data_IF_706817792308
#
_entry.id   IF_706817792308
#
_cell.length_a   1.000
_cell.length_b   1.000
_cell.length_c   1.000
_cell.angle_alpha   90.00
_cell.angle_beta   90.00
_cell.angle_gamma   90.00
#
_symmetry.space_group_name_H-M   'P 1'
#
loop_
_entity.id
_entity.type
_entity.pdbx_description
1 polymer ?
#
# COMPACT_ATOMS: atom_id res chain seq x y z
N UNK A 1 18.76 -20.37 6.60
CA UNK A 1 17.50 -19.17 6.72
C UNK A 1 18.47 -17.86 7.03
N UNK A 2 19.72 -18.31 8.24
CA UNK A 2 20.74 -16.98 8.44
C UNK A 2 21.58 -16.79 7.93
N UNK A 3 22.31 -17.55 6.85
CA UNK A 3 23.09 -17.86 6.34
C UNK A 3 22.12 -16.95 5.06
N UNK A 4 21.11 -17.07 4.14
CA UNK A 4 20.44 -16.39 3.49
C UNK A 4 20.21 -15.22 4.00
N UNK A 5 19.70 -14.79 4.59
CA UNK A 5 19.54 -13.05 4.82
C UNK A 5 20.91 -12.43 5.17
N UNK A 6 21.64 -12.96 5.60
CA UNK A 6 23.23 -12.57 5.48
C UNK A 6 23.71 -12.55 4.25
N UNK A 7 23.22 -12.78 3.45
CA UNK A 7 23.38 -12.86 1.55
C UNK A 7 22.78 -12.14 1.38
N UNK A 8 21.58 -12.01 1.66
CA UNK A 8 20.52 -10.77 1.25
C UNK A 8 21.24 -9.52 1.60
N UNK A 9 21.60 -9.47 2.81
CA UNK A 9 22.66 -8.27 3.20
C UNK A 9 23.82 -7.64 2.60
N UNK A 10 24.43 -8.46 2.41
CA UNK A 10 25.98 -8.75 1.67
C UNK A 10 25.80 -8.31 0.08
N UNK A 11 24.46 -8.96 -0.19
CA UNK A 11 24.28 -8.48 -1.96
C UNK A 11 23.80 -7.51 -2.22
N UNK A 12 23.15 -6.24 -1.13
CA UNK A 12 23.07 -5.17 -0.90
C UNK A 12 21.12 -5.35 -1.25
N UNK A 13 20.56 -6.27 -1.52
CA UNK A 13 19.24 -6.74 -2.30
C UNK A 13 18.84 -6.03 -1.43
N UNK A 14 18.86 -6.22 0.23
CA UNK A 14 17.81 -5.94 1.55
C UNK A 14 17.97 -4.28 1.27
N UNK A 15 19.40 -3.54 1.20
CA UNK A 15 19.32 -1.59 1.70
C UNK A 15 18.81 -1.74 0.14
N UNK A 16 18.50 -1.98 -1.05
CA UNK A 16 18.29 -1.15 -2.24
C UNK A 16 16.52 -1.21 -1.62
N UNK A 17 15.99 -2.57 -1.27
CA UNK A 17 14.47 -2.79 -1.07
C UNK A 17 13.97 -1.44 -0.20
N UNK A 18 14.79 -1.19 1.03
CA UNK A 18 14.39 -0.65 2.23
C UNK A 18 14.95 1.40 1.63
N UNK A 19 15.29 1.04 1.08
CA UNK A 19 15.80 2.93 0.58
C UNK A 19 14.69 2.82 -0.32
N UNK A 20 14.04 2.10 -1.35
CA UNK A 20 13.21 2.54 -1.83
C UNK A 20 12.00 2.84 -1.43
N UNK A 21 11.70 1.72 -0.46
CA UNK A 21 10.32 1.70 0.38
C UNK A 21 10.22 2.74 1.35
N UNK A 22 11.34 3.32 1.90
CA UNK A 22 11.62 4.74 2.56
C UNK A 22 11.42 6.22 1.58
N UNK A 23 11.74 5.99 0.57
CA UNK A 23 11.65 7.00 -0.55
C UNK A 23 10.04 7.39 -1.04
N UNK A 24 9.27 5.87 -0.96
CA UNK A 24 7.77 5.55 -1.09
C UNK A 24 7.27 6.12 -0.14
N UNK A 25 7.47 5.85 1.21
CA UNK A 25 6.97 6.40 2.65
C UNK A 25 7.46 7.61 2.40
N UNK A 26 8.18 8.20 2.05
CA UNK A 26 8.37 10.03 2.31
C UNK A 26 7.76 10.15 1.39
N UNK A 27 7.64 10.26 -0.17
CA UNK A 27 6.64 10.78 -0.42
C UNK A 27 5.34 10.70 -0.74
N UNK A 28 4.85 9.44 0.09
CA UNK A 28 3.43 9.66 0.54
C UNK A 28 3.26 10.73 2.00
N UNK A 29 4.05 10.96 2.71
CA UNK A 29 4.09 11.97 3.30
C UNK A 29 4.13 13.93 3.05
N UNK A 30 4.94 13.54 1.97
CA UNK A 30 5.09 14.89 1.12
C UNK A 30 3.41 14.91 0.37
N UNK A 31 3.22 14.37 -0.24
CA UNK A 31 1.83 14.08 -1.17
C UNK A 31 0.17 14.16 0.32
N UNK A 32 0.70 13.56 1.54
CA UNK A 32 -0.26 13.70 2.54
C UNK A 32 -0.03 15.43 2.94
N UNK A 33 1.49 15.84 2.79
CA UNK A 33 1.25 17.70 3.60
C UNK A 33 0.38 18.28 2.52
N UNK A 34 0.74 17.89 1.02
CA UNK A 34 0.50 19.00 -0.14
C UNK A 34 -0.97 18.72 -0.29
N UNK A 35 -1.86 18.02 0.20
CA UNK A 35 -3.72 17.74 0.03
C UNK A 35 -4.04 18.27 1.38
N UNK A 36 -3.13 18.62 2.86
CA UNK A 36 -3.59 19.57 3.89
C UNK A 36 -3.67 20.85 3.52
N UNK A 37 -2.01 21.90 2.17
CA UNK A 37 -2.09 22.62 1.72
C UNK A 37 -3.00 23.04 0.95
N UNK A 38 -3.91 22.13 0.23
CA UNK A 38 -4.48 22.17 -0.82
C UNK A 38 -6.16 22.33 -0.27
N UNK A 39 -6.19 22.06 0.70
CA UNK A 39 -7.45 21.69 1.31
C UNK A 39 -7.58 23.24 2.00
N UNK A 40 -6.83 23.38 2.98
CA UNK A 40 -6.44 25.01 3.29
C UNK A 40 -6.92 25.98 2.32
N UNK A 41 -5.97 26.48 0.90
CA UNK A 41 -5.98 27.28 -0.12
C UNK A 41 -7.67 26.93 -0.14
N UNK A 42 -7.94 25.43 -0.34
CA UNK A 42 -9.87 25.89 -1.13
C UNK A 42 -10.88 26.51 -0.08
N UNK A 43 -10.44 26.32 1.12
CA UNK A 43 -11.18 26.70 2.27
C UNK A 43 -10.81 28.41 2.23
N UNK A 44 -9.60 28.79 2.34
CA UNK A 44 -9.33 30.55 2.43
C UNK A 44 -10.09 30.99 0.56
N UNK A 45 -10.07 30.48 -0.20
CA UNK A 45 -10.58 30.92 -1.47
C UNK A 45 -12.49 30.82 -1.41
N UNK A 46 -12.73 29.67 -0.45
CA UNK A 46 -14.51 29.91 -0.38
C UNK A 46 -15.19 31.03 0.76
N UNK A 47 -14.26 31.10 1.57
CA UNK A 47 -14.11 32.09 2.96
C UNK A 47 -14.33 33.70 2.07
N UNK A 48 -13.23 33.69 0.99
CA UNK A 48 -13.06 35.21 0.00
C UNK A 48 -14.21 35.16 -0.44
N UNK A 49 -14.78 33.98 -1.36
CA UNK A 49 -16.24 34.17 -2.03
C UNK A 49 -17.47 34.61 -1.71
N UNK A 50 -17.52 33.75 -0.14
CA UNK A 50 -18.50 34.22 0.65
C UNK A 50 -18.33 35.64 1.59
N UNK A 51 -17.03 36.08 1.68
CA UNK A 51 -17.24 37.71 2.07
C UNK A 51 -18.00 38.14 0.98
N UNK A 52 -16.84 38.24 -0.68
CA UNK A 52 -17.89 38.78 -1.24
C UNK A 52 -19.16 39.34 -1.36
N UNK A 53 -19.75 37.93 -1.01
CA UNK A 53 -20.91 37.58 -1.15
C UNK A 53 -21.80 38.60 -0.01
N UNK A 54 -21.88 39.02 0.89
CA UNK A 54 -21.80 39.24 1.95
C UNK A 54 -22.48 38.23 3.16
N UNK A 55 -22.24 36.93 2.83
CA UNK A 55 -22.61 36.32 3.65
C UNK A 55 -21.56 36.02 4.76
N UNK A 56 -22.79 35.58 6.19
CA UNK A 56 -21.74 34.94 7.55
C UNK A 56 -20.79 34.47 7.71
N UNK A 57 -19.88 34.06 7.67
CA UNK A 57 -18.86 32.74 7.71
C UNK A 57 -18.95 31.87 9.27
N UNK A 58 -19.59 32.46 10.20
CA UNK A 58 -20.30 31.91 11.53
C UNK A 58 -21.56 30.90 10.91
N UNK A 59 -22.58 31.13 10.47
CA UNK A 59 -23.09 30.60 10.20
C UNK A 59 -22.99 29.88 8.63
N UNK A 60 -22.10 29.94 8.04
CA UNK A 60 -22.07 28.88 7.21
C UNK A 60 -21.53 27.85 7.63
N UNK A 61 -20.65 27.59 8.41
CA UNK A 61 -19.61 27.05 9.34
C UNK A 61 -20.53 25.69 10.19
N UNK A 62 -21.35 26.76 11.13
CA UNK A 62 -22.46 25.89 11.72
C UNK A 62 -23.35 25.17 10.54
N UNK A 63 -23.53 25.56 9.23
CA UNK A 63 -24.23 24.84 8.54
C UNK A 63 -24.19 23.58 8.14
N UNK A 64 -25.19 22.77 7.75
CA UNK A 64 -24.87 21.63 7.13
C UNK A 64 -24.80 21.62 5.32
N UNK A 65 -23.71 21.08 5.13
CA UNK A 65 -23.36 20.90 3.09
C UNK A 65 -23.94 19.51 2.60
N UNK A 66 -24.16 20.10 1.42
CA UNK A 66 -25.01 18.88 0.39
C UNK A 66 -23.80 18.62 -0.86
N UNK A 67 -23.62 17.47 -1.21
CA UNK A 67 -23.02 17.45 -2.79
C UNK A 67 -24.36 17.25 -3.32
N UNK A 68 -24.39 17.56 -4.36
CA UNK A 68 -25.33 17.06 -5.81
C UNK A 68 -24.47 16.54 -6.82
N UNK A 69 -24.13 15.68 -7.27
CA UNK A 69 -23.53 14.53 -7.64
C UNK A 69 -24.20 14.60 -9.22
N UNK A 70 -24.12 15.90 -10.62
CA UNK A 70 -25.02 15.29 -11.57
C UNK A 70 -23.79 15.02 -12.52
N UNK A 71 -23.84 13.70 -13.58
CA UNK A 71 -23.29 13.03 -14.71
C UNK A 71 -21.81 13.50 -15.04
N UNK A 72 -21.09 14.91 -14.67
CA UNK A 72 -20.27 15.93 -14.86
C UNK A 72 -19.98 17.11 -14.09
N UNK A 73 -20.78 17.16 -12.82
CA UNK A 73 -20.89 18.18 -12.29
C UNK A 73 -20.82 18.30 -10.55
N UNK A 74 -20.03 18.39 -9.55
CA UNK A 74 -20.19 18.59 -8.27
C UNK A 74 -20.87 19.89 -8.38
N UNK A 75 -22.03 20.02 -7.38
CA UNK A 75 -22.53 21.19 -6.75
C UNK A 75 -22.48 21.06 -5.40
N UNK A 76 -21.52 21.41 -4.94
CA UNK A 76 -22.00 22.05 -3.36
C UNK A 76 -22.28 23.22 -3.02
N UNK A 77 -23.72 23.31 -2.00
CA UNK A 77 -24.56 23.77 -1.83
C UNK A 77 -23.46 25.19 -0.78
N UNK A 78 -22.61 24.68 0.25
CA UNK A 78 -22.02 25.08 1.05
C UNK A 78 -20.21 24.70 1.32
N UNK A 79 -20.25 25.77 0.47
CA UNK A 79 -18.23 25.18 0.21
C UNK A 79 -17.77 25.21 0.95
N UNK A 80 -17.56 26.72 1.84
CA UNK A 80 -16.93 27.24 3.14
C UNK A 80 -16.82 25.70 3.96
N UNK A 81 -18.23 25.67 4.26
CA UNK A 81 -18.10 24.09 5.60
C UNK A 81 -17.25 22.96 4.81
N UNK A 82 -17.82 22.91 3.70
CA UNK A 82 -17.18 21.46 2.78
C UNK A 82 -15.46 21.28 2.76
N UNK A 83 -14.70 22.58 2.59
CA UNK A 83 -13.58 22.60 2.58
C UNK A 83 -13.22 22.68 4.09
N UNK A 84 -13.62 23.53 4.78
CA UNK A 84 -13.34 23.35 6.47
C UNK A 84 -13.41 21.73 7.25
N UNK A 85 -14.15 20.78 6.74
CA UNK A 85 -14.23 19.84 6.94
C UNK A 85 -13.18 18.99 6.15
N UNK A 86 -13.03 19.41 4.82
CA UNK A 86 -11.89 18.51 4.12
C UNK A 86 -10.19 19.12 4.64
N UNK A 87 -10.08 19.98 5.36
CA UNK A 87 -8.96 20.50 5.83
C UNK A 87 -8.75 19.71 7.20
N UNK A 88 -9.70 20.13 8.17
CA UNK A 88 -9.77 19.52 9.70
C UNK A 88 -9.60 18.23 9.33
N UNK A 89 -10.12 17.11 8.44
CA UNK A 89 -10.18 15.32 8.26
C UNK A 89 -8.67 15.58 7.74
N UNK A 90 -8.07 16.21 6.80
CA UNK A 90 -6.82 16.45 6.15
C UNK A 90 -5.64 16.57 7.34
N UNK A 91 -6.07 17.42 8.35
CA UNK A 91 -5.48 17.56 9.40
C UNK A 91 -4.60 16.68 10.25
N UNK A 92 -6.40 16.14 11.05
CA UNK A 92 -6.44 14.95 11.50
C UNK A 92 -5.54 13.27 11.24
N UNK A 93 -5.50 13.45 9.91
CA UNK A 93 -4.99 12.35 9.07
C UNK A 93 -3.49 12.45 9.47
N UNK A 94 -2.84 13.72 9.29
CA UNK A 94 -1.20 13.98 9.59
C UNK A 94 -0.77 14.06 11.19
N UNK A 95 -1.89 13.78 12.59
CA UNK A 95 -1.47 13.43 13.41
C UNK A 95 -0.75 11.96 13.69
N UNK A 96 -0.18 12.19 14.35
CA UNK A 96 1.26 10.89 14.71
C UNK A 96 0.23 9.00 14.98
N UNK A 97 -0.47 9.54 15.53
CA UNK A 97 -1.69 8.34 16.13
C UNK A 97 -1.85 7.89 15.05
N UNK A 98 -2.50 8.14 14.18
CA UNK A 98 -3.29 7.88 12.74
C UNK A 98 -2.26 7.36 11.77
N UNK A 99 -0.91 7.53 12.20
CA UNK A 99 0.08 7.11 11.48
C UNK A 99 0.02 6.28 10.59
N UNK A 100 -0.08 4.85 11.04
CA UNK A 100 -0.02 3.77 10.96
C UNK A 100 -1.35 3.72 9.85
N UNK A 101 -2.63 3.99 10.41
CA UNK A 101 -3.85 3.77 9.52
C UNK A 101 -3.31 5.10 7.95
N UNK A 102 -2.92 6.14 8.18
CA UNK A 102 -2.81 6.91 6.95
C UNK A 102 -1.71 6.61 6.11
N UNK A 103 -1.12 6.03 6.40
CA UNK A 103 -0.22 5.18 5.42
C UNK A 103 -0.49 4.01 4.79
N UNK A 104 -1.01 3.26 5.59
CA UNK A 104 -1.53 2.12 5.05
C UNK A 104 -2.89 1.99 4.00
N UNK A 105 -4.01 3.48 4.34
CA UNK A 105 -4.87 3.57 3.73
C UNK A 105 -4.64 4.35 2.67
N UNK A 106 -3.30 4.68 2.20
CA UNK A 106 -3.12 5.48 1.05
C UNK A 106 -2.51 4.33 -0.02
N UNK A 107 -2.09 5.08 -1.45
CA UNK A 107 -1.75 3.98 -2.39
C UNK A 107 -0.26 2.74 -1.79
N UNK A 108 0.30 3.12 -0.67
CA UNK A 108 1.18 1.80 -0.36
C UNK A 108 0.62 0.55 -0.02
N UNK A 109 -0.71 0.48 0.30
CA UNK A 109 -1.10 -0.83 0.10
C UNK A 109 -1.18 -1.66 -1.41
N UNK A 110 -1.49 -0.46 -2.32
CA UNK A 110 -0.78 -1.22 -3.43
C UNK A 110 0.65 -1.29 -3.95
N UNK A 111 1.60 -0.23 -3.81
CA UNK A 111 2.72 -0.01 -4.01
C UNK A 111 3.59 -1.06 -3.24
N UNK A 112 3.14 -1.28 -1.74
CA UNK A 112 4.32 -2.49 -1.11
C UNK A 112 4.24 -3.78 -1.93
N UNK A 113 3.07 -4.17 -1.69
CA UNK A 113 2.70 -5.55 -2.76
C UNK A 113 3.40 -5.86 -3.80
N UNK A 114 3.81 -4.54 -4.98
CA UNK A 114 4.18 -4.72 -6.05
C UNK A 114 5.79 -4.65 -6.18
N UNK A 115 6.34 -3.85 -5.23
CA UNK A 115 7.58 -3.44 -4.91
C UNK A 115 7.81 -4.79 -4.05
N UNK A 116 6.85 -5.99 -3.29
CA UNK A 116 7.70 -7.29 -2.84
C UNK A 116 7.59 -7.98 -4.29
N UNK A 117 6.79 -8.08 -4.99
CA UNK A 117 6.73 -8.81 -6.22
C UNK A 117 8.31 -8.70 -7.26
N UNK A 118 8.64 -7.26 -7.41
CA UNK A 118 9.90 -7.31 -7.63
C UNK A 118 10.87 -8.18 -6.59
N UNK A 119 10.72 -7.78 -5.26
CA UNK A 119 12.17 -8.10 -5.01
C UNK A 119 12.33 -9.68 -4.64
N UNK A 120 10.81 -10.32 -4.84
CA UNK A 120 11.09 -11.71 -5.66
C UNK A 120 11.00 -11.97 -6.35
N UNK A 121 11.37 -11.58 -7.60
CA UNK A 121 12.05 -12.06 -8.89
C UNK A 121 13.40 -11.31 -9.01
N UNK A 122 14.04 -10.25 -7.97
CA UNK A 122 15.57 -10.05 -7.72
C UNK A 122 16.23 -11.27 -7.01
N UNK A 123 15.27 -11.96 -5.60
CA UNK A 123 16.09 -12.94 -4.71
C UNK A 123 15.56 -14.10 -5.90
N UNK A 124 15.11 -14.39 -7.09
CA UNK A 124 15.37 -15.89 -7.17
C UNK A 124 15.99 -15.58 -8.33
N UNK A 125 16.08 -14.52 -9.07
CA UNK A 125 17.29 -14.37 -10.23
C UNK A 125 18.60 -14.30 -9.53
N UNK A 126 18.71 -14.32 -8.66
CA UNK A 126 20.35 -14.24 -7.98
C UNK A 126 20.73 -15.58 -8.20
N UNK A 127 20.65 -16.53 -7.91
CA UNK A 127 20.94 -17.95 -8.35
C UNK A 127 20.78 -18.08 -9.38
N UNK A 128 19.97 -17.69 -10.50
CA UNK A 128 20.29 -18.14 -12.14
C UNK A 128 21.79 -17.18 -12.77
N UNK A 129 21.75 -16.02 -12.01
CA UNK A 129 22.96 -15.18 -12.32
C UNK A 129 24.02 -15.79 -12.29
N UNK A 130 24.18 -15.85 -11.15
CA UNK A 130 25.83 -16.55 -10.25
C UNK A 130 26.36 -18.32 -10.40
N UNK A 131 24.88 -18.87 -11.05
CA UNK A 131 25.21 -19.73 -11.37
C UNK A 131 25.56 -21.28 -9.85
N UNK A 132 25.08 -20.37 -9.06
CA UNK A 132 25.66 -20.78 -7.33
C UNK A 132 24.40 -22.14 -7.08
N UNK A 133 23.31 -22.55 -7.95
CA UNK A 133 22.50 -23.09 -7.75
C UNK A 133 22.89 -24.60 -7.85
N UNK A 134 23.72 -24.82 -8.77
CA UNK A 134 24.51 -26.14 -9.00
C UNK A 134 25.32 -26.84 -7.95
N UNK A 135 26.38 -25.69 -7.28
CA UNK A 135 26.80 -25.85 -5.88
C UNK A 135 25.75 -26.05 -4.56
N UNK A 136 25.05 -25.40 -4.70
CA UNK A 136 24.01 -25.87 -3.78
C UNK A 136 23.36 -27.24 -3.37
N UNK A 137 22.96 -27.75 -4.61
CA UNK A 137 22.49 -28.47 -5.05
C UNK A 137 22.91 -29.72 -4.89
N UNK A 138 24.36 -30.00 -4.36
CA UNK A 138 25.31 -30.77 -4.03
C UNK A 138 25.16 -31.11 -2.44
N UNK A 139 24.67 -29.84 -1.63
CA UNK A 139 24.35 -30.14 -0.16
C UNK A 139 23.04 -30.30 0.17
N UNK A 140 22.08 -29.44 -0.49
CA UNK A 140 20.70 -29.37 -0.57
C UNK A 140 20.12 -29.34 -1.39
N UNK A 141 18.52 -30.10 -0.97
CA UNK A 141 17.72 -30.23 -1.70
C UNK A 141 17.05 -29.09 -2.47
N UNK A 142 16.53 -28.91 -3.44
CA UNK A 142 16.22 -27.53 -4.19
C UNK A 142 14.96 -27.03 -3.09
N UNK A 143 14.17 -28.14 -3.20
CA UNK A 143 13.15 -27.33 -1.45
C UNK A 143 13.68 -26.51 -0.66
N UNK A 144 14.75 -27.47 0.23
CA UNK A 144 15.22 -26.62 1.48
C UNK A 144 15.96 -25.08 0.88
N UNK A 145 16.36 -25.18 0.05
CA UNK A 145 16.88 -24.35 -0.81
C UNK A 145 15.68 -23.01 -1.14
N UNK A 146 15.06 -22.98 -1.74
CA UNK A 146 13.76 -22.37 -1.68
C UNK A 146 12.70 -22.14 -1.00
N UNK A 147 12.74 -22.69 0.24
CA UNK A 147 11.80 -22.55 1.77
C UNK A 147 12.87 -21.51 2.59
N UNK A 148 14.12 -21.99 2.38
CA UNK A 148 15.39 -20.56 2.84
C UNK A 148 14.66 -19.94 2.31
N UNK A 149 15.06 -19.40 1.52
CA UNK A 149 15.28 -17.71 0.89
C UNK A 149 13.49 -16.88 1.04
N UNK A 150 12.87 -17.95 1.00
CA UNK A 150 11.05 -17.28 1.01
C UNK A 150 10.54 -17.09 2.12
N UNK A 151 11.53 -17.91 3.20
CA UNK A 151 11.52 -17.38 4.78
C UNK A 151 12.45 -16.09 5.19
N UNK A 152 13.65 -16.15 4.04
CA UNK A 152 14.19 -14.92 4.76
C UNK A 152 13.82 -13.65 3.81
N UNK A 153 12.88 -13.75 2.76
CA UNK A 153 12.70 -13.09 2.07
C UNK A 153 11.54 -12.38 3.51
N UNK A 154 10.25 -13.25 3.63
CA UNK A 154 9.32 -13.10 4.53
C UNK A 154 9.83 -12.05 5.95
N UNK A 155 11.10 -12.34 6.84
CA UNK A 155 11.77 -11.48 7.31
C UNK A 155 12.17 -9.66 7.06
N UNK A 156 12.51 -10.35 5.73
CA UNK A 156 13.00 -8.93 5.49
C UNK A 156 11.87 -8.01 4.99
N UNK A 157 10.78 -8.50 4.36
CA UNK A 157 9.46 -8.23 3.84
C UNK A 157 8.81 -7.31 5.30
N UNK A 158 8.98 -8.03 6.20
CA UNK A 158 8.32 -7.59 7.31
C UNK A 158 9.23 -6.62 8.17
N UNK A 159 10.28 -6.28 8.06
CA UNK A 159 11.34 -5.86 8.38
C UNK A 159 11.34 -4.45 8.16
N UNK A 160 11.38 -4.24 6.62
CA UNK A 160 10.86 -3.34 5.78
C UNK A 160 9.90 -2.21 5.88
N UNK A 161 8.51 -3.27 6.17
CA UNK A 161 6.88 -2.46 6.24
C UNK A 161 7.10 -1.87 7.52
N UNK A 162 7.89 -2.67 8.85
CA UNK A 162 7.70 -2.08 10.14
C UNK A 162 8.47 -0.87 10.07
N UNK A 163 9.65 -1.09 9.28
CA UNK A 163 10.61 0.72 9.34
C UNK A 163 9.78 1.48 8.08
N UNK A 164 9.43 1.35 7.55
CA UNK A 164 8.76 2.12 6.86
C UNK A 164 7.47 2.90 7.40
N UNK A 165 6.80 1.90 8.42
CA UNK A 165 5.65 2.75 9.06
C UNK A 165 6.34 3.40 10.41
N UNK A 166 7.38 3.24 10.92
CA UNK A 166 8.20 3.66 11.68
C UNK A 166 8.46 5.32 11.51
N UNK A 167 9.66 4.93 9.70
CA UNK A 167 9.61 6.14 9.11
C UNK A 167 8.51 6.88 9.58
N UNK A 168 7.58 6.89 8.89
CA UNK A 168 6.07 7.80 8.48
C UNK A 168 5.88 8.36 9.57
N UNK A 169 5.89 7.72 10.49
CA UNK A 169 5.12 7.96 11.71
C UNK A 169 6.24 9.24 12.36
N UNK A 170 8.15 9.07 12.22
CA UNK A 170 8.75 10.18 12.59
C UNK A 170 8.46 11.35 11.95
N UNK A 171 8.56 11.02 10.47
CA UNK A 171 8.11 12.28 9.76
C UNK A 171 6.73 13.10 10.39
N UNK A 172 5.94 12.79 10.50
CA UNK A 172 4.54 13.05 11.32
C UNK A 172 4.96 13.60 12.82
N UNK A 173 5.78 13.26 13.78
CA UNK A 173 6.33 13.70 15.02
C UNK A 173 7.30 14.87 14.37
N UNK A 174 7.90 14.99 13.46
CA UNK A 174 8.64 15.79 12.90
C UNK A 174 8.08 17.46 12.28
N UNK A 175 6.80 16.81 12.03
CA UNK A 175 6.48 18.11 11.63
C UNK A 175 6.12 19.35 11.79
N UNK A 176 5.90 19.42 13.02
CA UNK A 176 5.71 20.82 13.55
C UNK A 176 6.98 21.96 13.77
N UNK A 177 7.94 20.74 13.67
CA UNK A 177 9.33 21.43 13.61
C UNK A 177 9.90 21.89 11.87
N UNK A 178 9.95 20.73 11.13
CA UNK A 178 10.47 21.21 9.41
C UNK A 178 9.63 21.71 9.12
N UNK A 179 8.17 21.43 8.76
CA UNK A 179 7.17 21.77 7.99
C UNK A 179 6.09 21.93 8.93
N UNK A 180 5.99 23.20 9.39
CA UNK A 180 4.63 23.82 10.24
C UNK A 180 3.48 24.14 9.20
N UNK A 181 2.57 23.39 9.98
CA UNK A 181 0.84 23.64 8.97
C UNK A 181 0.31 24.64 9.77
N UNK A 182 0.00 25.74 8.71
CA UNK A 182 -0.91 26.75 9.93
C UNK A 182 -2.30 25.95 10.26
N UNK A 183 -2.48 26.14 11.60
CA UNK A 183 -3.77 25.30 12.45
C UNK A 183 -4.72 27.04 12.46
N UNK A 184 -5.69 26.48 12.27
CA UNK A 184 -6.80 27.76 12.19
C UNK A 184 -7.50 27.75 13.94
N UNK A 185 -7.30 28.83 14.13
CA UNK A 185 -7.75 28.39 15.64
C UNK A 185 -9.22 28.04 16.32
N UNK A 186 -10.14 27.99 14.89
CA UNK A 186 -11.25 27.53 14.71
C UNK A 186 -11.25 25.84 15.06
N UNK A 187 -10.22 25.19 15.10
CA UNK A 187 -10.17 23.96 15.00
C UNK A 187 -9.73 23.18 16.39
N UNK A 188 -11.09 23.07 17.57
CA UNK A 188 -10.92 22.41 18.42
C UNK A 188 -9.68 20.36 17.97
N UNK A 189 -8.70 20.40 17.91
CA UNK A 189 -8.44 19.13 18.01
C UNK A 189 -8.83 18.64 19.06
N UNK A 190 -8.99 18.82 20.25
CA UNK A 190 -9.91 17.64 21.09
C UNK A 190 -10.75 17.20 20.64
N UNK A 191 -11.98 17.33 20.40
CA UNK A 191 -12.94 17.47 19.71
C UNK A 191 -13.32 16.46 18.80
N UNK A 192 -11.78 16.34 17.81
CA UNK A 192 -11.38 15.20 16.55
C UNK A 192 -10.84 14.03 17.49
N UNK A 193 -10.39 13.80 18.72
CA UNK A 193 -9.87 12.29 19.45
C UNK A 193 -10.57 11.53 19.21
N UNK A 194 -11.99 11.56 19.00
CA UNK A 194 -13.04 10.80 19.35
C UNK A 194 -13.09 9.62 17.53
N UNK A 195 -12.45 9.72 16.95
CA UNK A 195 -12.24 9.13 16.42
C UNK A 195 -10.84 8.06 16.17
N UNK A 196 -11.51 7.41 16.87
CA UNK A 196 -10.77 5.84 17.45
C UNK A 196 -10.23 4.76 16.11
N UNK A 197 -8.95 5.39 14.98
CA UNK A 197 -8.89 4.89 14.61
C UNK A 197 -8.04 3.23 14.95
N UNK A 198 -7.67 3.35 16.26
CA UNK A 198 -6.60 2.55 15.97
C UNK A 198 -6.89 0.98 16.22
N UNK A 199 -8.03 0.62 16.16
CA UNK A 199 -8.57 -0.92 16.67
C UNK A 199 -8.35 -1.48 15.23
N UNK A 200 -8.00 -1.30 14.08
CA UNK A 200 -7.79 -2.02 12.88
C UNK A 200 -6.51 -2.09 12.73
N UNK A 201 -5.50 -1.06 12.68
CA UNK A 201 -4.17 -1.22 12.10
C UNK A 201 -3.16 -2.59 12.49
N UNK A 202 -3.72 -3.48 12.95
CA UNK A 202 -2.57 -4.84 13.02
C UNK A 202 -3.34 -5.45 11.83
N UNK A 203 -4.27 -5.17 11.60
CA UNK A 203 -5.12 -6.33 10.85
C UNK A 203 -4.70 -5.44 9.19
N UNK A 204 -5.07 -4.00 9.23
CA UNK A 204 -4.25 -3.87 7.84
C UNK A 204 -2.79 -4.16 7.54
N UNK A 205 -1.94 -3.85 8.76
CA UNK A 205 -0.56 -4.53 9.03
C UNK A 205 -0.63 -5.85 8.04
N UNK A 206 -1.20 -6.68 8.98
CA UNK A 206 -1.51 -8.03 8.50
C UNK A 206 -1.88 -8.44 6.63
N UNK A 207 -2.95 -7.59 6.35
CA UNK A 207 -3.39 -7.67 5.22
C UNK A 207 -2.04 -7.14 4.63
N UNK A 208 -1.84 -6.10 4.46
CA UNK A 208 -0.77 -5.56 2.92
C UNK A 208 0.48 -7.27 3.55
N UNK A 209 1.08 -7.47 4.53
CA UNK A 209 1.78 -8.34 4.74
C UNK A 209 1.73 -9.67 3.70
N UNK A 210 0.20 -10.01 4.00
CA UNK A 210 -0.36 -11.30 3.51
C UNK A 210 -0.11 -10.50 2.04
N UNK A 211 -0.52 -9.67 1.52
CA UNK A 211 -0.51 -9.53 0.10
C UNK A 211 0.67 -9.24 -0.76
N UNK A 212 1.69 -8.35 -0.13
CA UNK A 212 2.75 -8.91 -0.29
C UNK A 212 3.38 -10.50 -0.36
N UNK A 213 3.02 -11.04 0.37
CA UNK A 213 3.63 -12.25 0.57
C UNK A 213 3.28 -13.08 -0.81
N UNK A 214 1.80 -13.13 -1.22
CA UNK A 214 1.39 -13.32 -2.26
C UNK A 214 2.11 -13.00 -3.44
N UNK A 215 2.04 -11.53 -3.77
CA UNK A 215 3.14 -11.13 -5.16
C UNK A 215 4.40 -11.74 -5.12
N UNK A 216 5.02 -11.68 -3.94
CA UNK A 216 6.54 -12.43 -4.24
C UNK A 216 6.59 -13.91 -4.29
N UNK A 217 5.46 -14.33 -3.69
CA UNK A 217 5.69 -15.97 -3.93
C UNK A 217 5.02 -16.08 -5.25
N UNK A 218 4.18 -15.90 -6.40
CA UNK A 218 4.06 -15.75 -7.48
C UNK A 218 4.87 -15.27 -8.57
N UNK A 219 5.98 -14.28 -8.15
CA UNK A 219 6.82 -13.55 -9.21
C UNK A 219 8.36 -14.29 -8.86
N UNK A 220 8.74 -15.21 -7.66
CA UNK A 220 9.54 -15.74 -7.32
C UNK A 220 9.60 -17.11 -7.61
N UNK A 221 8.70 -17.75 -8.10
CA UNK A 221 8.18 -18.93 -8.78
C UNK A 221 8.55 -18.50 -10.15
N UNK A 222 7.95 -17.86 -10.61
CA UNK A 222 7.88 -17.54 -12.32
C UNK A 222 8.95 -17.44 -12.73
N UNK A 223 9.33 -16.28 -11.84
CA UNK A 223 11.34 -15.89 -12.46
C UNK A 223 11.76 -17.61 -12.37
N UNK A 224 11.78 -18.57 -11.43
CA UNK A 224 12.65 -19.45 -11.59
C UNK A 224 12.16 -20.48 -12.79
N UNK A 225 10.87 -20.35 -13.04
CA UNK A 225 10.48 -21.19 -13.73
C UNK A 225 11.03 -20.67 -15.90
N UNK A 226 10.83 -19.31 -15.55
CA UNK A 226 11.11 -18.67 -16.76
C UNK A 226 12.85 -18.70 -17.06
N UNK A 227 13.47 -18.81 -15.82
CA UNK A 227 14.92 -17.99 -15.71
C UNK A 227 15.16 -17.06 -16.24
N UNK A 228 14.06 -16.17 -16.61
CA UNK A 228 14.44 -14.54 -16.63
C UNK A 228 13.73 -13.56 -16.28
N UNK A 229 14.53 -12.91 -15.38
CA UNK A 229 14.36 -11.49 -14.74
C UNK A 229 13.52 -10.38 -15.66
N UNK A 230 14.15 -10.58 -16.51
CA UNK A 230 13.13 -9.28 -17.42
C UNK A 230 11.40 -10.01 -17.89
N UNK A 231 11.55 -11.06 -18.32
CA UNK A 231 10.37 -11.79 -18.47
C UNK A 231 9.17 -11.83 -17.31
N UNK A 232 9.73 -12.22 -16.26
CA UNK A 232 9.13 -11.91 -14.68
C UNK A 232 8.54 -10.49 -14.66
N UNK A 233 9.32 -9.54 -14.87
CA UNK A 233 9.08 -8.10 -14.25
C UNK A 233 8.46 -7.50 -15.43
N UNK A 234 8.48 -8.05 -16.15
CA UNK A 234 7.33 -7.10 -17.56
C UNK A 234 5.91 -7.97 -17.41
N UNK A 235 5.84 -8.93 -16.95
CA UNK A 235 4.29 -9.62 -16.74
C UNK A 235 4.08 -8.90 -15.33
N UNK A 236 4.73 -8.47 -14.52
CA UNK A 236 4.12 -8.06 -12.88
C UNK A 236 4.16 -6.85 -13.81
N UNK A 237 4.46 -5.83 -14.11
CA UNK A 237 4.53 -4.18 -14.46
C UNK A 237 3.26 -4.55 -15.95
N UNK A 238 3.42 -5.34 -16.63
CA UNK A 238 1.88 -5.54 -16.78
C UNK A 238 0.59 -5.71 -16.60
N UNK A 239 0.56 -6.67 -15.73
CA UNK A 239 -0.51 -7.21 -14.82
C UNK A 239 -0.90 -6.43 -13.58
N UNK A 240 -0.09 -5.36 -13.50
CA UNK A 240 -0.53 -4.26 -12.31
C UNK A 240 -1.31 -2.77 -12.91
N UNK A 241 -0.07 -2.41 -13.96
CA UNK A 241 -0.24 -0.93 -14.78
C UNK A 241 -1.01 -0.53 -15.82
N UNK A 242 -1.16 -2.06 -16.74
CA UNK A 242 -1.63 -2.00 -17.85
C UNK A 242 -2.91 -2.73 -18.15
N UNK A 243 -3.04 -4.03 -17.31
CA UNK A 243 -4.25 -4.99 -17.43
C UNK A 243 -5.47 -4.23 -16.70
N UNK A 244 -6.77 -3.98 -16.98
CA UNK A 244 -7.58 -4.41 -16.32
C UNK A 244 -7.93 -5.25 -15.72
N UNK A 245 -9.49 -4.65 -14.33
CA UNK A 245 -9.27 -5.45 -13.59
C UNK A 245 -10.12 -6.74 -14.46
N UNK A 246 -9.61 -8.12 -14.30
CA UNK A 246 -10.23 -9.55 -15.23
C UNK A 246 -11.30 -9.85 -14.37
N UNK A 247 -12.03 -9.37 -13.46
CA UNK A 247 -13.19 -9.86 -13.12
C UNK A 247 -12.97 -10.14 -12.01
N UNK A 248 -14.18 -11.02 -11.24
CA UNK A 248 -14.24 -11.13 -9.57
C UNK A 248 -12.84 -12.13 -9.20
N UNK A 249 -12.69 -12.68 -8.97
CA UNK A 249 -11.40 -13.67 -8.89
C UNK A 249 -9.90 -12.72 -9.36
N UNK A 250 -9.82 -11.70 -9.60
CA UNK A 250 -8.59 -11.20 -9.87
C UNK A 250 -8.27 -10.35 -8.85
N UNK A 251 -6.97 -10.90 -8.39
CA UNK A 251 -6.68 -10.20 -7.02
C UNK A 251 -6.23 -8.53 -6.87
N UNK A 252 -6.10 -8.41 -8.12
CA UNK A 252 -6.28 -6.74 -7.93
C UNK A 252 -8.24 -6.07 -7.16
N UNK A 253 -8.86 -6.82 -8.00
CA UNK A 253 -10.16 -6.67 -7.49
C UNK A 253 -10.14 -7.23 -6.15
N UNK A 254 -10.29 -8.11 -5.69
CA UNK A 254 -10.00 -8.64 -4.27
C UNK A 254 -10.01 -7.70 -3.44
N UNK A 255 -8.59 -6.95 -3.62
CA UNK A 255 -7.94 -6.17 -2.92
C UNK A 255 -8.38 -5.10 -2.71
N UNK A 256 -8.92 -4.54 -3.98
CA UNK A 256 -9.14 -3.26 -4.15
C UNK A 256 -10.96 -2.90 -3.53
N UNK A 257 -11.34 -4.03 -3.77
CA UNK A 257 -12.69 -4.18 -2.75
C UNK A 257 -13.18 -4.54 -1.40
N UNK A 258 -12.14 -5.13 -0.88
CA UNK A 258 -11.97 -5.76 -0.02
C UNK A 258 -11.41 -4.71 1.24
N UNK A 259 -10.62 -4.19 0.79
CA UNK A 259 -9.18 -3.20 1.50
C UNK A 259 -10.06 -2.08 1.88
N UNK A 260 -11.02 -1.25 1.35
CA UNK A 260 -11.90 -0.29 1.81
C UNK A 260 -13.10 -0.07 2.45
N UNK A 261 -13.87 -1.16 2.17
CA UNK A 261 -15.00 -2.02 3.06
C UNK A 261 -14.71 -2.61 4.30
N UNK A 262 -13.63 -3.30 4.63
CA UNK A 262 -13.19 -3.94 5.91
C UNK A 262 -12.28 -2.32 6.40
N UNK A 263 -11.64 -1.44 6.10
CA UNK A 263 -10.65 -0.59 7.02
C UNK A 263 -11.38 0.37 6.89
N UNK A 264 -12.50 0.76 6.20
CA UNK A 264 -13.29 2.44 5.68
C UNK A 264 -12.07 2.95 5.32
N UNK A 265 -11.28 2.71 4.61
CA UNK A 265 -10.12 3.56 3.71
C UNK A 265 -10.62 4.08 2.75
N UNK A 266 -10.53 5.67 2.81
CA UNK A 266 -10.79 6.82 1.70
C UNK A 266 -9.70 6.59 0.78
N UNK A 267 -9.56 5.57 0.24
CA UNK A 267 -8.97 5.41 -0.96
C UNK A 267 -9.00 6.42 -2.43
N UNK A 268 -8.90 7.15 -1.68
CA UNK A 268 -9.35 8.43 -3.00
C UNK A 268 -8.40 8.72 -4.23
N UNK A 269 -7.18 8.34 -4.32
CA UNK A 269 -6.29 8.47 -5.33
C UNK A 269 -6.82 7.49 -6.61
N UNK A 270 -7.36 6.39 -5.92
CA UNK A 270 -7.84 5.21 -7.20
C UNK A 270 -9.01 5.43 -7.15
N UNK A 271 -9.95 5.69 -8.41
CA UNK A 271 -11.15 5.82 -8.67
C UNK A 271 -11.37 4.47 -8.92
N UNK A 272 -11.84 3.63 -8.06
CA UNK A 272 -12.27 2.24 -8.25
C UNK A 272 -13.71 2.37 -8.71
N UNK A 273 -13.45 2.11 -9.93
CA UNK A 273 -14.68 2.38 -10.95
C UNK A 273 -15.45 1.29 -10.03
N UNK A 274 -17.05 1.34 -9.80
CA UNK A 274 -17.55 0.91 -8.80
C UNK A 274 -17.64 -0.76 -9.20
N UNK A 275 -16.57 -1.55 -8.75
CA UNK A 275 -16.25 -2.77 -8.91
C UNK A 275 -17.39 -3.60 -8.83
N UNK A 276 -16.89 -4.66 -9.79
CA UNK A 276 -17.38 -5.90 -9.44
C UNK A 276 -18.09 -6.15 -8.15
N UNK A 277 -19.48 -6.07 -7.57
CA UNK A 277 -19.96 -6.06 -6.07
C UNK A 277 -19.60 -7.69 -5.95
N UNK A 278 -18.36 -7.92 -4.58
CA UNK A 278 -17.99 -8.96 -4.31
C UNK A 278 -19.07 -8.86 -2.80
N UNK A 279 -20.05 -9.65 -2.88
CA UNK A 279 -20.29 -10.19 -1.19
C UNK A 279 -19.00 -10.99 -1.06
N UNK A 280 -18.75 -10.38 0.49
CA UNK A 280 -17.41 -10.31 1.29
C UNK A 280 -18.44 -12.10 1.71
N UNK A 281 -18.71 -13.09 1.18
CA UNK A 281 -17.91 -14.65 1.12
C UNK A 281 -16.70 -15.11 2.02
N UNK A 282 -16.59 -16.03 2.62
CA UNK A 282 -15.26 -16.21 3.38
C UNK A 282 -14.62 -16.90 2.22
N UNK A 283 -15.55 -17.51 1.06
CA UNK A 283 -14.64 -18.32 -0.23
C UNK A 283 -14.00 -17.60 -0.82
N UNK A 284 -14.12 -16.04 -0.87
CA UNK A 284 -13.48 -15.03 -1.49
C UNK A 284 -12.46 -14.57 -1.37
N UNK A 285 -11.94 -14.63 -0.10
CA UNK A 285 -11.25 -14.99 0.81
C UNK A 285 -9.77 -16.10 0.95
N UNK A 286 -10.81 -16.95 0.96
CA UNK A 286 -9.73 -18.52 1.25
C UNK A 286 -9.27 -18.87 -0.38
N UNK A 287 -10.18 -18.22 -1.35
CA UNK A 287 -9.76 -19.32 -2.46
C UNK A 287 -8.54 -18.71 -3.06
N UNK A 288 -7.93 -17.81 -2.88
CA UNK A 288 -6.70 -16.90 -3.50
C UNK A 288 -5.36 -17.73 -2.48
N UNK A 289 -5.71 -18.18 -1.22
CA UNK A 289 -4.96 -18.51 -0.58
C UNK A 289 -5.04 -20.00 -1.22
N UNK A 290 -5.38 -20.87 -1.21
CA UNK A 290 -6.12 -22.51 -1.64
C UNK A 290 -5.22 -22.34 -2.72
N UNK A 291 -5.65 -21.60 -4.06
CA UNK A 291 -4.43 -21.49 -5.02
C UNK A 291 -3.41 -20.78 -4.87
N UNK A 292 -3.02 -20.12 -4.10
CA UNK A 292 -1.07 -19.39 -3.85
C UNK A 292 -0.62 -21.22 -3.37
N UNK A 293 -1.17 -22.07 -2.60
CA UNK A 293 -0.91 -22.96 -1.79
C UNK A 293 -0.49 -24.10 -3.14
N UNK A 294 -1.68 -24.46 -3.97
CA UNK A 294 -1.52 -25.20 -5.15
C UNK A 294 -0.86 -24.29 -5.96
N UNK A 295 -0.34 -23.28 -6.15
CA UNK A 295 0.80 -23.12 -7.14
C UNK A 295 1.76 -23.46 -6.83
N UNK A 296 2.56 -22.80 -5.98
CA UNK A 296 3.79 -23.25 -4.65
C UNK A 296 4.25 -24.90 -5.05
N UNK A 297 3.14 -25.83 -4.90
CA UNK A 297 3.16 -27.29 -5.27
C UNK A 297 3.04 -27.69 -6.59
N UNK A 298 2.74 -26.79 -7.66
CA UNK A 298 2.77 -27.26 -9.06
C UNK A 298 4.07 -26.72 -9.33
N UNK A 299 4.42 -25.47 -8.93
CA UNK A 299 5.51 -24.76 -9.28
C UNK A 299 6.84 -25.68 -8.86
N UNK A 300 7.01 -25.79 -7.69
CA UNK A 300 7.98 -27.30 -6.96
C UNK A 300 7.83 -28.39 -7.79
N UNK A 301 6.89 -29.02 -8.24
CA UNK A 301 7.14 -29.89 -9.32
C UNK A 301 7.58 -29.92 -10.67
N UNK A 302 7.29 -28.59 -11.20
CA UNK A 302 7.76 -28.09 -12.37
C UNK A 302 9.38 -28.01 -11.74
N UNK A 303 9.45 -27.34 -11.07
CA UNK A 303 11.03 -27.33 -11.26
C UNK A 303 11.72 -28.65 -10.65
N UNK A 304 11.05 -29.59 -10.31
CA UNK A 304 12.06 -30.60 -9.83
C UNK A 304 12.27 -31.40 -11.19
N UNK A 305 11.02 -31.52 -12.09
CA UNK A 305 11.24 -32.05 -13.63
C UNK A 305 11.93 -31.52 -14.60
N UNK A 306 12.29 -30.10 -14.49
CA UNK A 306 13.06 -29.09 -15.22
C UNK A 306 14.72 -29.44 -14.48
N UNK A 307 14.85 -30.20 -13.59
CA UNK A 307 15.91 -30.17 -13.18
C UNK A 307 16.88 -31.05 -13.16
N UNK A 308 15.84 -32.12 -13.06
CA UNK A 308 16.18 -33.67 -13.65
C UNK A 308 16.82 -33.92 -15.55
N UNK A 309 17.05 -32.69 -16.14
CA UNK A 309 17.24 -32.94 -17.40
C UNK A 309 19.08 -32.43 -17.73
#
# INVERSE_FOLDING_TARGET
MLSELHYQWKSKNYLIFLVISIFVTAMMYLSQRNLVNSHLGSFYQAVEDAVANGENITQLLDGDFRLERSKNIEIIDNPTKYYFMAYQASLVAMLPKNGINQLLSSSFFIIFPFMSGIYGVVIANAEIKYGTNKVHRTICSQWQINQSKLIASMVTLTSVLLISIMGFVMLQLLTPWLFPVEVIPLIELDSINQLSFMHHSLYQILFVLGNSLIYLLIMFYLTLVTKNMLVSLFVLSTYILFLPILGKFDLKNIILTIYPKVFNANATTFHINEGIDLSLNIWVVLFPIVLLLVYGIIMEKILRFKGTG
#
